data_IF_821655417723
#
_entry.id   IF_821655417723
#
_cell.length_a   1.000
_cell.length_b   1.000
_cell.length_c   1.000
_cell.angle_alpha   90.00
_cell.angle_beta   90.00
_cell.angle_gamma   90.00
#
_symmetry.space_group_name_H-M   'P 1'
#
loop_
_entity.id
_entity.type
_entity.pdbx_description
1 polymer ?
#
# COMPACT_ATOMS: atom_id res chain seq x y z
N UNK A 1 13.50 7.08 23.22
CA UNK A 1 12.46 7.99 22.01
C UNK A 1 11.37 9.12 22.40
N UNK A 2 11.79 10.18 21.36
CA UNK A 2 10.81 10.81 21.43
C UNK A 2 9.77 10.70 20.64
N UNK A 3 8.47 11.02 21.03
CA UNK A 3 7.53 10.45 20.72
C UNK A 3 6.37 11.81 20.37
N UNK A 4 7.13 12.99 20.32
CA UNK A 4 6.89 14.51 19.55
C UNK A 4 6.72 14.21 17.87
N UNK A 5 5.95 14.91 17.15
CA UNK A 5 6.02 15.45 16.10
C UNK A 5 6.72 16.82 16.34
N UNK A 6 7.37 17.04 14.80
CA UNK A 6 8.09 18.15 14.77
C UNK A 6 6.87 19.47 14.25
N UNK A 7 7.43 20.20 13.99
CA UNK A 7 6.54 21.33 13.68
C UNK A 7 5.99 21.53 12.20
N UNK A 8 7.31 20.29 11.40
CA UNK A 8 6.90 19.83 9.66
C UNK A 8 5.55 19.31 10.21
N UNK A 9 6.33 17.81 10.85
CA UNK A 9 5.13 16.77 10.43
C UNK A 9 3.96 17.41 11.00
N UNK A 10 3.70 18.30 11.78
CA UNK A 10 2.27 18.55 12.34
C UNK A 10 1.83 19.67 11.48
N UNK A 11 2.76 20.62 10.76
CA UNK A 11 1.93 21.03 9.18
C UNK A 11 1.68 20.19 7.81
N UNK A 12 2.66 19.18 7.58
CA UNK A 12 2.18 18.11 6.90
C UNK A 12 1.25 17.55 7.29
N UNK A 13 0.63 17.27 8.76
CA UNK A 13 -0.64 16.66 9.31
C UNK A 13 -1.96 17.01 8.19
N UNK A 14 -1.59 18.70 8.89
CA UNK A 14 -3.03 19.85 8.84
C UNK A 14 -2.79 19.65 6.85
N UNK A 15 -1.70 19.74 6.49
CA UNK A 15 -2.29 19.81 5.08
C UNK A 15 -2.82 18.33 4.27
N UNK A 16 -2.29 17.46 4.94
CA UNK A 16 -2.96 15.92 4.51
C UNK A 16 -4.33 15.54 4.57
N UNK A 17 -4.77 16.00 6.15
CA UNK A 17 -6.29 16.03 6.57
C UNK A 17 -7.19 17.33 5.99
N UNK A 18 -6.64 18.21 5.90
CA UNK A 18 -7.51 19.03 4.68
C UNK A 18 -7.49 19.11 3.79
N UNK A 19 -7.17 18.30 2.68
CA UNK A 19 -7.08 17.57 1.39
C UNK A 19 -7.92 16.41 1.59
N UNK A 20 -7.62 15.97 2.77
CA UNK A 20 -8.46 14.42 2.92
C UNK A 20 -10.17 14.74 3.04
N UNK A 21 -10.16 15.50 3.78
CA UNK A 21 -11.59 16.26 4.08
C UNK A 21 -12.49 17.11 3.01
N UNK A 22 -11.35 18.04 2.10
CA UNK A 22 -12.23 18.24 1.12
C UNK A 22 -12.04 18.16 -0.28
N UNK A 23 -10.90 17.13 -0.59
CA UNK A 23 -10.98 16.69 -1.72
C UNK A 23 -11.19 15.27 -1.87
N UNK A 24 -11.49 14.33 -0.72
CA UNK A 24 -11.05 12.91 -0.99
C UNK A 24 -12.29 12.77 -0.35
N UNK A 25 -12.34 13.07 0.75
CA UNK A 25 -14.16 12.77 1.67
C UNK A 25 -15.53 12.71 0.94
N UNK A 26 -15.69 14.17 0.06
CA UNK A 26 -17.01 14.04 -0.76
C UNK A 26 -16.95 13.10 -1.78
N UNK A 27 -16.06 12.23 -2.14
CA UNK A 27 -15.75 11.27 -3.35
C UNK A 27 -15.78 10.04 -3.00
N UNK A 28 -15.73 9.80 -1.54
CA UNK A 28 -15.56 8.41 -1.08
C UNK A 28 -16.64 7.36 -1.51
N UNK A 29 -17.61 7.50 -0.88
CA UNK A 29 -18.83 6.56 -1.58
C UNK A 29 -18.82 6.38 -2.66
N UNK A 30 -19.01 7.64 -3.55
CA UNK A 30 -19.16 7.43 -5.37
C UNK A 30 -18.07 6.58 -5.89
N UNK A 31 -16.79 6.82 -5.43
CA UNK A 31 -15.20 6.13 -5.97
C UNK A 31 -16.07 4.19 -5.08
N UNK A 32 -16.22 4.15 -4.04
CA UNK A 32 -16.89 2.77 -3.98
C UNK A 32 -17.54 2.55 -4.34
N UNK A 33 -19.08 3.14 -4.79
CA UNK A 33 -20.30 2.01 -5.52
C UNK A 33 -19.61 2.54 -7.60
N UNK A 34 -19.50 3.52 -7.70
CA UNK A 34 -18.69 3.31 -8.95
C UNK A 34 -17.88 2.35 -9.25
N UNK A 35 -16.82 1.99 -8.91
CA UNK A 35 -15.62 1.07 -8.62
C UNK A 35 -14.84 2.22 -9.54
N UNK A 36 -15.02 3.36 -10.15
CA UNK A 36 -14.23 4.02 -11.04
C UNK A 36 -12.76 4.34 -10.25
N UNK A 37 -11.87 4.37 -11.18
CA UNK A 37 -10.37 5.38 -10.34
C UNK A 37 -10.51 6.70 -10.40
N UNK A 38 -10.39 7.34 -9.14
CA UNK A 38 -10.61 8.63 -8.85
C UNK A 38 -9.54 9.48 -9.12
N UNK A 39 -9.17 9.77 -11.07
CA UNK A 39 -8.27 10.34 -11.50
C UNK A 39 -8.24 11.94 -11.39
N UNK A 40 -9.18 12.11 -11.33
CA UNK A 40 -9.32 13.71 -10.67
C UNK A 40 -8.19 14.28 -9.27
N UNK A 41 -8.83 12.95 -8.51
CA UNK A 41 -8.09 13.43 -7.11
C UNK A 41 -6.81 12.94 -7.17
N UNK A 42 -6.00 12.03 -7.96
CA UNK A 42 -4.67 11.60 -8.05
C UNK A 42 -4.00 12.73 -9.01
N UNK A 43 -4.61 13.25 -9.57
CA UNK A 43 -4.34 14.44 -10.18
C UNK A 43 -3.82 15.57 -9.46
N UNK A 44 -4.96 16.30 -8.35
CA UNK A 44 -4.80 16.76 -7.32
C UNK A 44 -3.38 16.87 -6.40
N UNK A 45 -3.89 15.80 -6.21
CA UNK A 45 -2.55 14.86 -4.75
C UNK A 45 -1.22 15.17 -5.84
N UNK A 46 -1.24 15.04 -6.77
CA UNK A 46 0.20 15.16 -8.22
C UNK A 46 0.91 16.97 -7.76
N UNK A 47 -0.42 17.77 -8.17
CA UNK A 47 -0.16 18.82 -7.93
C UNK A 47 0.39 19.14 -6.72
N UNK A 48 -0.06 18.95 -5.01
CA UNK A 48 0.00 18.69 -3.92
C UNK A 48 1.66 17.91 -3.71
N UNK A 49 1.86 17.46 -4.50
CA UNK A 49 3.35 16.57 -4.36
C UNK A 49 3.43 15.70 -3.48
N UNK A 50 1.54 14.45 -3.11
CA UNK A 50 1.38 13.76 -2.39
C UNK A 50 2.09 12.59 -3.04
N UNK A 51 2.73 12.18 -4.45
CA UNK A 51 3.01 11.37 -5.37
C UNK A 51 4.90 10.65 -4.87
N UNK A 52 5.29 12.15 -4.89
CA UNK A 52 6.64 11.95 -4.06
C UNK A 52 7.60 12.56 -2.79
N UNK A 53 6.70 12.20 -1.91
CA UNK A 53 6.98 12.71 -0.68
C UNK A 53 8.12 12.70 -0.10
N UNK A 54 8.09 10.70 -0.44
CA UNK A 54 9.82 10.95 0.40
C UNK A 54 10.84 10.84 -0.79
N UNK A 55 10.92 10.90 -1.92
CA UNK A 55 11.61 11.77 -3.28
C UNK A 55 12.42 12.55 -2.84
N UNK A 56 13.52 12.19 -3.14
CA UNK A 56 14.67 13.25 -3.21
C UNK A 56 14.67 14.71 -4.28
N UNK A 57 14.46 15.86 -3.52
CA UNK A 57 14.74 16.87 -4.51
C UNK A 57 14.88 16.82 -6.38
N UNK A 58 15.90 16.43 -6.11
CA UNK A 58 16.87 16.84 -7.17
C UNK A 58 16.23 15.31 -8.37
N UNK A 59 14.90 14.44 -7.99
CA UNK A 59 14.36 13.71 -8.91
C UNK A 59 12.47 14.54 -8.90
N UNK A 60 13.01 15.74 -8.49
CA UNK A 60 11.06 16.19 -8.63
C UNK A 60 10.15 15.70 -6.99
N UNK A 61 10.85 15.70 -6.31
CA UNK A 61 10.39 15.08 -4.78
C UNK A 61 10.41 16.17 -4.23
N UNK A 62 9.48 15.85 -2.79
CA UNK A 62 9.37 16.67 -1.89
C UNK A 62 10.83 16.65 -0.87
N UNK A 63 11.47 15.78 -0.69
CA UNK A 63 12.65 15.39 0.40
C UNK A 63 12.46 15.19 1.29
N UNK A 64 11.09 14.70 2.12
CA UNK A 64 10.61 14.66 3.47
C UNK A 64 10.85 13.13 3.73
N UNK A 65 10.98 12.60 5.09
CA UNK A 65 11.20 11.28 5.91
C UNK A 65 9.86 10.52 5.29
N UNK A 66 10.54 9.44 5.70
CA UNK A 66 9.58 8.04 5.65
C UNK A 66 8.16 8.22 6.82
N UNK A 67 7.99 9.21 7.21
CA UNK A 67 7.07 9.22 8.64
C UNK A 67 5.67 10.36 8.43
N UNK A 68 6.62 11.66 7.27
CA UNK A 68 5.83 12.00 6.19
C UNK A 68 4.68 11.73 5.53
N UNK A 69 5.58 10.23 4.77
CA UNK A 69 4.99 9.99 3.81
C UNK A 69 3.83 8.97 4.42
N UNK A 70 4.00 7.94 5.83
CA UNK A 70 3.02 7.70 6.60
C UNK A 70 2.05 8.18 7.15
N UNK A 71 2.11 9.52 7.31
CA UNK A 71 1.35 10.12 8.17
C UNK A 71 0.39 10.56 6.39
N UNK A 72 0.99 11.06 5.60
CA UNK A 72 -0.15 10.83 4.13
C UNK A 72 -0.95 9.92 3.82
N UNK A 73 -0.73 8.34 4.10
CA UNK A 73 -1.71 7.36 3.86
C UNK A 73 -2.52 7.31 5.24
N UNK A 74 -2.05 7.45 5.96
CA UNK A 74 -2.89 7.48 7.51
C UNK A 74 -4.59 8.59 7.70
N UNK A 75 -3.72 10.37 6.73
CA UNK A 75 -5.21 10.75 7.00
C UNK A 75 -5.73 10.41 5.68
N UNK A 76 -5.31 10.22 4.23
CA UNK A 76 -6.38 9.56 3.09
C UNK A 76 -7.27 8.76 3.71
N UNK A 77 -6.35 7.44 4.28
CA UNK A 77 -7.28 6.37 4.59
C UNK A 77 -7.92 6.87 5.82
N UNK A 78 -8.54 7.69 6.51
CA UNK A 78 -9.53 8.06 7.37
C UNK A 78 -10.79 8.08 6.58
N UNK A 79 -10.76 8.49 5.57
CA UNK A 79 -11.54 9.31 4.78
C UNK A 79 -12.05 7.90 3.44
N UNK A 80 -10.77 6.98 3.05
CA UNK A 80 -11.17 6.80 1.07
C UNK A 80 -9.98 5.54 1.69
N UNK A 81 -9.90 4.14 1.74
CA UNK A 81 -8.85 3.34 1.89
C UNK A 81 -8.37 3.59 0.36
N UNK A 82 -9.00 3.25 -0.99
CA UNK A 82 -8.71 3.27 -2.11
C UNK A 82 -7.63 4.61 -2.73
N UNK A 83 -8.01 5.89 -2.26
CA UNK A 83 -6.91 6.57 -2.16
C UNK A 83 -5.87 6.54 -1.54
N UNK A 84 -5.88 6.66 -0.38
CA UNK A 84 -4.56 5.69 0.44
C UNK A 84 -3.46 4.74 -0.32
N UNK A 85 -4.29 3.99 -0.70
CA UNK A 85 -3.64 3.14 -1.59
C UNK A 85 -2.81 2.70 -3.23
N UNK A 86 -3.37 3.54 -3.18
CA UNK A 86 -3.04 4.19 -4.78
C UNK A 86 -1.55 5.25 -4.15
N UNK A 87 -1.27 5.70 -3.55
CA UNK A 87 -0.56 6.40 -3.21
C UNK A 87 0.45 5.33 -2.67
N UNK A 88 0.17 5.08 -1.93
CA UNK A 88 1.46 3.39 -1.06
C UNK A 88 1.76 2.51 -2.11
N UNK A 89 0.91 1.90 -3.13
CA UNK A 89 1.59 0.98 -3.65
C UNK A 89 2.20 1.79 -4.65
N UNK A 90 1.89 2.93 -5.70
CA UNK A 90 2.77 3.98 -6.17
C UNK A 90 4.47 4.51 -5.47
N UNK A 91 4.13 5.01 -4.66
CA UNK A 91 5.33 5.24 -3.86
C UNK A 91 6.56 3.78 -3.57
N UNK A 92 5.74 3.40 -2.59
CA UNK A 92 6.21 2.28 -1.97
C UNK A 92 7.09 0.92 -2.12
N UNK A 93 6.32 0.77 -3.45
CA UNK A 93 6.31 -0.25 -4.37
C UNK A 93 6.88 -0.01 -6.12
N UNK A 94 6.69 1.39 -6.60
CA UNK A 94 7.63 1.50 -7.85
C UNK A 94 8.78 2.39 -7.50
N UNK A 95 8.36 3.50 -7.00
CA UNK A 95 9.65 4.91 -6.99
C UNK A 95 10.64 4.09 -5.94
N UNK A 96 10.82 3.81 -5.03
CA UNK A 96 11.34 2.89 -4.20
C UNK A 96 12.07 2.03 -4.26
N UNK A 97 11.79 1.09 -4.90
CA UNK A 97 12.85 0.15 -5.41
C UNK A 97 13.70 0.80 -6.97
N UNK A 98 13.10 1.58 -7.83
CA UNK A 98 13.83 2.53 -8.40
C UNK A 98 15.20 3.18 -8.00
N UNK A 99 15.08 3.91 -7.13
CA UNK A 99 15.60 4.44 -6.27
C UNK A 99 16.61 3.91 -5.25
N UNK A 100 16.40 2.93 -4.75
CA UNK A 100 17.48 2.54 -3.80
C UNK A 100 18.11 1.17 -4.96
N UNK A 101 17.70 1.04 -6.32
CA UNK A 101 18.57 -0.83 -7.31
C UNK A 101 18.54 -0.09 -8.41
N UNK A 102 17.94 0.70 -8.79
CA UNK A 102 17.95 1.94 -10.54
C UNK A 102 19.61 2.24 -10.56
N UNK A 103 19.89 2.15 -11.71
CA UNK A 103 21.21 2.88 -12.03
C UNK A 103 20.60 4.08 -11.99
N UNK A 104 21.65 5.39 -12.03
CA UNK A 104 21.98 6.73 -12.31
C UNK A 104 20.94 6.85 -13.35
N UNK A 105 21.32 6.31 -15.31
CA UNK A 105 20.23 6.48 -16.15
C UNK A 105 18.94 5.81 -16.11
N UNK A 106 18.32 4.85 -15.43
CA UNK A 106 17.30 4.76 -14.93
C UNK A 106 16.34 5.56 -13.58
N UNK A 107 17.28 5.91 -12.75
CA UNK A 107 16.68 7.42 -11.83
C UNK A 107 16.41 8.18 -12.54
N UNK A 108 17.29 9.02 -13.32
CA UNK A 108 16.94 10.31 -14.19
C UNK A 108 15.94 10.04 -14.84
N UNK A 109 15.80 8.55 -15.71
CA UNK A 109 14.40 8.14 -16.33
C UNK A 109 13.33 8.59 -16.36
N UNK A 110 13.16 7.61 -15.20
CA UNK A 110 11.80 6.98 -14.66
C UNK A 110 11.13 8.00 -13.17
N UNK A 111 12.57 8.25 -12.30
CA UNK A 111 12.07 9.03 -11.02
C UNK A 111 11.41 10.52 -11.54
N UNK A 112 11.30 11.26 -11.61
CA UNK A 112 11.49 12.44 -12.16
C UNK A 112 9.79 12.41 -12.37
N UNK A 113 9.22 11.65 -13.45
CA UNK A 113 8.11 11.65 -13.62
C UNK A 113 7.51 10.85 -13.04
N UNK A 114 8.01 9.76 -11.95
CA UNK A 114 6.65 9.30 -11.29
C UNK A 114 6.85 10.27 -9.90
N UNK A 115 7.86 10.73 -9.72
CA UNK A 115 7.69 11.76 -8.14
C UNK A 115 6.58 12.83 -8.60
N UNK A 116 6.89 13.49 -9.55
CA UNK A 116 5.60 14.57 -9.47
C UNK A 116 4.11 14.20 -9.96
N UNK A 117 4.14 12.86 -10.55
CA UNK A 117 2.94 12.36 -10.52
C UNK A 117 2.60 12.17 -12.00
N UNK A 118 3.64 12.96 -13.14
CA UNK A 118 3.04 12.66 -14.39
C UNK A 118 2.88 11.71 -15.11
N UNK A 119 3.96 10.56 -14.03
CA UNK A 119 3.44 9.09 -14.23
C UNK A 119 2.51 8.07 -12.73
N UNK A 120 2.32 7.27 -13.35
CA UNK A 120 1.61 6.40 -11.75
C UNK A 120 2.34 4.91 -12.10
N UNK A 121 3.53 4.44 -11.03
CA UNK A 121 3.90 3.55 -10.77
C UNK A 121 3.28 2.02 -10.50
N UNK A 122 2.86 0.80 -10.32
CA UNK A 122 2.80 -0.29 -9.94
C UNK A 122 3.98 -1.04 -10.09
N UNK A 123 3.25 -2.55 -9.24
CA UNK A 123 4.28 -3.48 -9.01
C UNK A 123 3.94 -4.68 -9.36
N UNK A 124 4.44 -5.61 -9.93
CA UNK A 124 3.82 -7.24 -10.47
C UNK A 124 4.70 -8.04 -9.85
N UNK A 125 3.86 -9.01 -9.06
CA UNK A 125 5.50 -9.64 -8.33
C UNK A 125 4.27 -11.18 -8.31
N UNK A 126 2.65 -11.23 -7.50
CA UNK A 126 1.99 -12.18 -7.89
C UNK A 126 1.61 -12.84 -8.93
N UNK A 127 1.28 -13.64 -8.48
CA UNK A 127 0.67 -14.93 -9.99
C UNK A 127 -0.37 -15.52 -9.59
N UNK A 128 -1.30 -16.23 -10.75
CA UNK A 128 -2.42 -17.14 -9.93
C UNK A 128 -2.13 -18.03 -8.97
N UNK A 129 -0.90 -19.41 -9.31
CA UNK A 129 0.17 -19.95 -8.69
C UNK A 129 1.00 -19.89 -7.60
N UNK A 130 1.22 -18.63 -7.21
CA UNK A 130 2.20 -17.84 -6.61
C UNK A 130 1.96 -16.83 -5.78
N UNK A 131 1.14 -16.54 -4.61
CA UNK A 131 0.56 -15.79 -3.89
C UNK A 131 1.92 -15.86 -2.68
N UNK A 132 1.70 -16.37 -1.50
CA UNK A 132 2.30 -16.52 -0.39
C UNK A 132 3.46 -17.03 -1.12
N UNK A 133 3.41 -18.16 -1.83
CA UNK A 133 4.97 -18.41 -2.27
C UNK A 133 5.41 -17.78 -3.29
N UNK A 134 5.96 -16.63 -3.31
CA UNK A 134 6.59 -16.06 -4.25
C UNK A 134 7.54 -16.48 -4.85
N UNK A 135 8.33 -17.49 -4.33
CA UNK A 135 9.32 -17.79 -5.24
C UNK A 135 8.93 -19.25 -6.27
N UNK A 136 7.29 -19.28 -6.36
CA UNK A 136 6.96 -20.55 -7.38
C UNK A 136 6.24 -19.71 -8.05
N UNK A 137 6.66 -18.63 -8.79
CA UNK A 137 6.51 -17.73 -9.76
C UNK A 137 6.53 -18.45 -11.39
N UNK A 138 6.21 -18.39 -12.11
CA UNK A 138 6.33 -18.76 -13.36
C UNK A 138 6.24 -18.05 -14.53
N UNK A 139 6.31 -16.11 -14.63
CA UNK A 139 6.43 -15.54 -15.28
C UNK A 139 8.09 -16.15 -15.71
N UNK A 140 8.43 -15.87 -17.46
CA UNK A 140 10.13 -16.08 -17.25
C UNK A 140 10.21 -14.35 -18.04
N UNK A 141 11.60 -14.35 -17.98
CA UNK A 141 12.38 -13.38 -18.60
C UNK A 141 13.56 -13.68 -19.51
N UNK A 142 13.56 -14.18 -20.43
CA UNK A 142 15.01 -14.36 -21.57
C UNK A 142 15.66 -13.69 -21.99
N UNK A 143 17.26 -13.58 -22.05
CA UNK A 143 17.51 -12.50 -23.05
C UNK A 143 17.57 -12.78 -24.56
N UNK A 144 17.63 -12.73 -25.38
CA UNK A 144 17.65 -12.33 -26.95
C UNK A 144 18.47 -11.13 -27.32
N UNK A 145 19.80 -11.60 -27.74
CA UNK A 145 20.37 -10.26 -27.81
C UNK A 145 20.47 -8.80 -26.85
N UNK A 146 20.03 -7.79 -27.39
CA UNK A 146 19.99 -6.93 -26.59
C UNK A 146 18.47 -6.33 -25.66
N UNK A 147 17.57 -7.64 -26.18
CA UNK A 147 16.48 -7.53 -25.31
C UNK A 147 15.93 -8.66 -24.16
N UNK A 148 15.59 -7.90 -23.19
CA UNK A 148 14.75 -9.10 -22.56
C UNK A 148 13.23 -9.25 -23.03
N UNK A 149 12.45 -10.90 -23.27
CA UNK A 149 11.88 -11.11 -23.76
C UNK A 149 10.59 -12.05 -22.60
N UNK A 150 9.80 -11.32 -21.87
CA UNK A 150 9.13 -11.34 -20.81
C UNK A 150 8.17 -12.46 -21.38
N UNK A 151 7.35 -13.52 -20.39
CA UNK A 151 6.16 -14.44 -21.16
C UNK A 151 5.87 -14.84 -19.80
N UNK A 152 4.62 -14.57 -19.29
CA UNK A 152 3.97 -14.74 -18.73
C UNK A 152 2.62 -14.06 -17.95
N UNK A 153 1.95 -13.87 -16.98
CA UNK A 153 1.51 -13.09 -16.07
C UNK A 153 0.92 -12.93 -14.90
N UNK A 154 0.82 -11.57 -14.41
CA UNK A 154 0.41 -11.00 -12.99
C UNK A 154 -0.97 -10.61 -12.50
N UNK A 155 -1.25 -11.24 -11.55
CA UNK A 155 -2.39 -10.62 -11.08
C UNK A 155 -2.64 -10.11 -9.52
N UNK A 156 -3.42 -9.37 -9.49
CA UNK A 156 -3.87 -8.38 -8.73
C UNK A 156 -2.84 -7.32 -8.26
N UNK A 157 -2.58 -6.72 -9.72
CA UNK A 157 -2.26 -5.76 -9.60
C UNK A 157 -2.25 -4.45 -8.78
N UNK A 158 -2.09 -3.63 -8.25
CA UNK A 158 -2.46 -2.23 -7.73
C UNK A 158 -2.11 -1.25 -8.81
N UNK A 159 -2.65 -0.41 -9.21
CA UNK A 159 -2.52 0.72 -10.29
C UNK A 159 -2.54 -0.28 -11.60
N UNK A 160 -3.11 -1.04 -11.58
CA UNK A 160 -2.43 -1.97 -13.03
C UNK A 160 -2.85 -1.30 -14.57
N UNK A 161 -4.13 -1.15 -14.66
CA UNK A 161 -4.37 -0.53 -16.10
C UNK A 161 -4.16 1.37 -15.99
N UNK A 162 -4.03 1.70 -14.34
CA UNK A 162 -3.52 3.36 -14.66
C UNK A 162 -2.04 3.69 -14.68
N UNK A 163 -1.18 2.84 -14.41
CA UNK A 163 -0.04 3.08 -14.39
C UNK A 163 0.51 2.70 -15.61
N UNK A 164 1.82 3.57 -15.40
CA UNK A 164 2.78 3.98 -17.12
C UNK A 164 4.16 3.13 -17.09
N UNK A 165 4.49 2.74 -15.49
CA UNK A 165 5.33 2.26 -15.43
C UNK A 165 5.39 0.96 -14.00
N UNK A 166 6.03 -0.08 -14.22
CA UNK A 166 5.86 -1.16 -13.84
C UNK A 166 7.08 -2.04 -13.03
N UNK A 167 7.05 -2.28 -12.06
CA UNK A 167 8.54 -3.30 -11.69
C UNK A 167 8.10 -4.57 -11.57
N UNK A 168 8.53 -5.39 -12.45
CA UNK A 168 7.69 -6.47 -13.27
C UNK A 168 9.52 -7.71 -12.44
N UNK A 169 8.74 -8.73 -11.70
CA UNK A 169 9.69 -9.57 -11.05
C UNK A 169 9.64 -10.69 -12.01
N UNK A 170 10.27 -11.64 -12.43
CA UNK A 170 10.58 -12.48 -13.41
C UNK A 170 11.33 -13.61 -13.29
N UNK A 171 11.50 -14.69 -13.69
CA UNK A 171 12.71 -15.86 -13.26
C UNK A 171 13.36 -16.00 -14.78
N UNK A 172 14.67 -15.51 -14.71
CA UNK A 172 15.50 -15.74 -15.42
C UNK A 172 16.20 -16.92 -15.53
N UNK A 173 16.02 -17.78 -14.79
CA UNK A 173 16.97 -18.86 -14.92
C UNK A 173 16.78 -19.80 -14.42
N UNK A 174 17.38 -21.01 -13.73
CA UNK A 174 17.48 -22.22 -12.80
C UNK A 174 18.82 -21.76 -12.63
N UNK A 175 19.31 -21.94 -11.28
CA UNK A 175 20.92 -22.19 -10.47
C UNK A 175 21.13 -23.10 -9.72
N UNK A 176 22.18 -23.56 -9.86
CA UNK A 176 22.07 -24.76 -8.58
C UNK A 176 22.98 -24.30 -7.46
N UNK A 177 21.96 -24.19 -5.99
CA UNK A 177 22.81 -23.76 -4.75
C UNK A 177 22.82 -24.62 -4.26
N UNK A 178 23.73 -25.25 -3.58
CA UNK A 178 24.18 -26.55 -2.24
C UNK A 178 23.36 -27.70 -2.74
N UNK A 179 23.40 -27.90 -3.84
CA UNK A 179 23.02 -29.31 -4.85
C UNK A 179 21.41 -28.99 -4.94
N UNK A 180 21.09 -27.81 -4.77
CA UNK A 180 19.32 -28.15 -5.40
C UNK A 180 19.20 -26.67 -6.11
N UNK A 181 18.51 -27.19 -7.43
CA UNK A 181 17.82 -26.17 -8.07
C UNK A 181 16.99 -25.35 -7.35
N UNK A 182 17.31 -23.96 -7.84
CA UNK A 182 16.41 -23.09 -7.44
C UNK A 182 16.32 -21.53 -8.48
N UNK A 183 15.06 -21.50 -8.78
CA UNK A 183 14.48 -20.05 -9.74
C UNK A 183 15.87 -19.21 -9.53
N UNK A 184 16.52 -18.67 -10.55
CA UNK A 184 17.16 -17.16 -10.77
C UNK A 184 15.69 -16.29 -11.16
N UNK A 185 15.69 -15.39 -10.17
CA UNK A 185 14.41 -14.64 -10.55
C UNK A 185 15.22 -12.93 -9.95
N UNK A 186 14.62 -12.05 -11.26
CA UNK A 186 15.06 -10.97 -11.78
C UNK A 186 14.13 -9.79 -11.37
N UNK A 187 14.33 -8.50 -11.41
CA UNK A 187 13.09 -7.61 -11.45
C UNK A 187 13.89 -6.99 -12.65
N UNK A 188 12.62 -6.24 -13.32
CA UNK A 188 12.66 -5.21 -14.97
C UNK A 188 11.88 -4.15 -14.46
N UNK A 189 11.79 -3.02 -14.95
CA UNK A 189 11.34 -1.74 -15.55
C UNK A 189 10.53 -2.19 -16.57
N UNK A 190 9.15 -1.99 -17.07
CA UNK A 190 8.70 -2.51 -18.19
C UNK A 190 7.61 -0.96 -18.24
N UNK A 191 7.45 -0.67 -19.26
CA UNK A 191 6.71 1.18 -19.80
C UNK A 191 4.89 0.09 -20.39
N UNK A 192 3.98 1.01 -19.22
CA UNK A 192 2.76 0.76 -19.95
C UNK A 192 2.60 0.26 -21.77
N UNK A 193 3.21 1.05 -22.74
CA UNK A 193 3.26 0.31 -24.51
C UNK A 193 3.65 -0.20 -24.78
N UNK A 194 4.42 -1.07 -24.07
CA UNK A 194 5.40 -1.69 -24.22
C UNK A 194 4.59 -3.23 -25.54
N UNK A 195 5.11 -3.20 -26.63
CA UNK A 195 4.56 -4.30 -27.46
C UNK A 195 4.51 -5.75 -26.70
N UNK A 196 3.28 -6.29 -26.74
CA UNK A 196 3.06 -7.47 -25.98
C UNK A 196 3.10 -7.45 -24.32
N UNK A 197 2.67 -6.56 -23.71
CA UNK A 197 2.28 -6.30 -22.53
C UNK A 197 0.57 -5.68 -22.43
N UNK A 198 0.11 -6.70 -22.13
CA UNK A 198 -1.67 -6.40 -22.15
C UNK A 198 -2.31 -6.52 -20.42
N UNK A 199 -3.52 -6.03 -20.65
CA UNK A 199 -4.15 -5.83 -19.34
C UNK A 199 -4.93 -7.34 -19.34
N UNK A 200 -5.54 -7.86 -18.49
CA UNK A 200 -6.33 -8.85 -18.43
C UNK A 200 -7.66 -8.44 -17.86
N UNK A 201 -8.17 -9.36 -16.62
CA UNK A 201 -9.56 -9.17 -15.78
C UNK A 201 -9.38 -7.87 -14.74
N UNK A 202 -10.38 -7.53 -14.69
CA UNK A 202 -10.55 -5.87 -13.61
C UNK A 202 -11.05 -6.53 -12.54
N UNK A 203 -10.31 -6.87 -11.58
CA UNK A 203 -10.49 -7.40 -10.02
C UNK A 203 -12.18 -6.93 -9.67
N UNK A 204 -12.95 -7.20 -9.56
CA UNK A 204 -14.90 -7.10 -8.57
C UNK A 204 -14.13 -7.57 -7.22
N UNK A 205 -14.04 -6.27 -6.56
CA UNK A 205 -13.63 -6.75 -4.87
C UNK A 205 -14.48 -6.24 -4.26
N UNK A 206 -14.37 -6.99 -2.81
CA UNK A 206 -14.85 -6.83 -1.60
C UNK A 206 -14.77 -5.25 -1.42
N UNK A 207 -13.56 -4.30 -1.23
CA UNK A 207 -13.52 -3.48 -0.67
C UNK A 207 -12.50 -2.22 -1.41
N UNK A 208 -12.23 -1.55 -1.21
CA UNK A 208 -11.20 -1.13 -2.10
C UNK A 208 -11.49 -0.68 -3.47
N UNK A 209 -12.55 -0.51 -3.67
CA UNK A 209 -13.45 -0.96 -5.04
C UNK A 209 -12.94 -0.06 -6.46
N UNK A 210 -12.64 1.25 -5.66
CA UNK A 210 -12.37 2.48 -6.81
C UNK A 210 -10.39 2.19 -7.09
N UNK A 211 -9.61 1.69 -5.90
CA UNK A 211 -8.25 0.57 -7.07
C UNK A 211 -8.66 0.08 -8.27
N UNK A 212 -8.22 0.35 -8.85
CA UNK A 212 -7.88 -0.26 -10.46
C UNK A 212 -6.88 -1.36 -10.49
N UNK A 213 -7.23 -2.25 -10.23
CA UNK A 213 -6.39 -3.70 -9.23
C UNK A 213 -6.83 -4.59 -11.22
N UNK A 214 -5.62 -4.89 -11.85
CA UNK A 214 -5.85 -5.58 -12.35
C UNK A 214 -4.55 -7.00 -12.78
N UNK A 215 -5.10 -8.22 -13.63
CA UNK A 215 -4.04 -9.03 -14.37
C UNK A 215 -3.32 -8.39 -15.11
N UNK A 216 -1.94 -8.73 -15.42
CA UNK A 216 -0.96 -8.10 -16.52
C UNK A 216 -0.52 -9.30 -16.87
N UNK A 217 -0.49 -9.02 -18.49
CA UNK A 217 -0.03 -10.33 -19.55
C UNK A 217 1.13 -9.55 -20.44
N UNK A 218 1.79 -10.87 -20.43
CA UNK A 218 3.18 -10.92 -21.20
C UNK A 218 2.96 -11.81 -22.76
N UNK A 219 3.28 -11.36 -23.65
CA UNK A 219 3.06 -12.07 -24.89
C UNK A 219 4.51 -11.52 -25.70
N UNK A 220 5.48 -12.24 -25.79
CA UNK A 220 6.84 -11.87 -26.47
C UNK A 220 7.00 -10.55 -26.22
N UNK A 221 6.66 -10.06 -24.83
CA UNK A 221 7.00 -8.60 -24.32
C UNK A 221 8.75 -8.00 -24.28
N UNK A 222 8.85 -7.46 -25.49
CA UNK A 222 10.40 -7.21 -25.83
C UNK A 222 10.81 -5.76 -25.20
N UNK A 223 11.59 -5.64 -24.09
CA UNK A 223 11.91 -4.45 -23.41
C UNK A 223 13.86 -4.46 -23.57
N UNK A 224 14.41 -3.54 -23.57
CA UNK A 224 15.72 -3.19 -23.45
C UNK A 224 16.65 -3.98 -22.25
N UNK A 225 17.79 -4.56 -22.89
CA UNK A 225 18.36 -5.24 -21.85
C UNK A 225 18.51 -4.20 -20.46
N UNK A 226 18.94 -3.01 -20.59
CA UNK A 226 19.00 -2.20 -19.66
C UNK A 226 18.01 -1.68 -18.30
N UNK A 227 17.00 -2.10 -19.14
CA UNK A 227 15.72 -2.44 -18.22
C UNK A 227 15.80 -3.32 -17.05
N UNK A 228 16.52 -4.20 -17.03
CA UNK A 228 17.01 -4.80 -15.62
C UNK A 228 17.49 -3.78 -14.64
N UNK A 229 16.46 -4.04 -13.19
CA UNK A 229 16.79 -3.28 -11.95
C UNK A 229 17.19 -3.85 -11.55
N UNK A 230 18.20 -3.50 -10.77
CA UNK A 230 19.95 -3.85 -10.16
C UNK A 230 20.21 -5.34 -10.61
N UNK A 231 20.83 -6.09 -10.07
CA UNK A 231 21.68 -6.97 -10.91
C UNK A 231 21.01 -8.45 -11.00
N UNK A 232 21.10 -9.14 -12.38
CA UNK A 232 20.48 -10.41 -12.63
C UNK A 232 20.24 -11.22 -11.12
N UNK A 233 19.38 -12.36 -10.80
CA UNK A 233 19.30 -13.45 -9.91
C UNK A 233 19.42 -12.53 -8.77
N UNK A 234 18.95 -11.42 -8.61
CA UNK A 234 18.49 -10.39 -7.28
C UNK A 234 17.26 -9.88 -7.14
N UNK A 235 16.40 -10.11 -7.64
CA UNK A 235 15.11 -9.59 -7.82
C UNK A 235 13.94 -10.13 -6.72
N UNK A 236 14.37 -11.60 -6.73
CA UNK A 236 13.72 -11.47 -5.32
C UNK A 236 13.95 -11.06 -4.09
N UNK A 237 15.23 -10.50 -3.51
CA UNK A 237 15.75 -10.07 -2.84
C UNK A 237 15.13 -8.86 -2.68
N UNK A 238 15.42 -8.25 -4.34
CA UNK A 238 14.51 -6.91 -4.71
C UNK A 238 13.24 -7.00 -3.98
N UNK A 239 12.34 -7.56 -4.55
CA UNK A 239 10.88 -7.67 -4.17
C UNK A 239 10.59 -7.84 -2.45
N UNK A 240 11.48 -8.22 -1.68
CA UNK A 240 10.79 -8.70 -0.44
C UNK A 240 11.35 -7.53 0.49
N UNK A 241 12.62 -6.74 -0.20
CA UNK A 241 12.68 -5.60 0.49
C UNK A 241 11.86 -4.39 0.18
N UNK A 242 11.46 -4.32 -0.87
CA UNK A 242 10.05 -3.65 -1.50
C UNK A 242 8.79 -3.72 -0.79
N UNK A 243 8.68 -5.04 -0.44
CA UNK A 243 7.93 -5.20 0.45
C UNK A 243 7.83 -4.60 1.96
N UNK A 244 9.07 -5.04 2.41
CA UNK A 244 8.71 -4.23 3.66
C UNK A 244 8.80 -3.18 3.89
N UNK A 245 8.76 -2.08 3.06
CA UNK A 245 9.02 -0.43 2.90
C UNK A 245 6.95 -0.43 2.69
N UNK A 246 6.79 -1.34 1.51
CA UNK A 246 5.17 -1.35 1.06
C UNK A 246 4.28 -2.01 2.93
N UNK A 247 4.57 -3.26 3.54
CA UNK A 247 3.72 -3.48 4.79
C UNK A 247 4.01 -2.09 5.69
N UNK A 248 4.67 -1.10 5.35
CA UNK A 248 4.62 0.20 6.48
C UNK A 248 3.38 1.10 5.70
N UNK A 249 3.14 1.13 4.24
CA UNK A 249 2.21 2.07 4.12
C UNK A 249 0.97 1.26 4.14
N UNK A 250 0.95 0.29 4.05
CA UNK A 250 -0.43 -0.58 4.44
C UNK A 250 -0.61 -0.74 5.90
N UNK A 251 0.73 -0.69 6.70
CA UNK A 251 0.19 -0.64 8.31
C UNK A 251 -0.36 0.91 8.87
N UNK A 252 0.18 1.73 7.84
CA UNK A 252 -0.47 3.36 8.05
C UNK A 252 -1.92 3.32 7.24
N UNK A 253 -2.07 2.65 6.18
CA UNK A 253 -3.71 2.46 6.04
C UNK A 253 -4.80 1.90 6.79
N UNK A 254 -3.91 0.72 7.07
CA UNK A 254 -4.76 0.09 8.51
C UNK A 254 -5.04 1.16 9.52
N UNK A 255 -4.15 1.71 10.18
CA UNK A 255 -4.24 2.88 10.64
C UNK A 255 -5.09 4.04 10.95
N UNK A 256 -5.06 4.13 9.61
CA UNK A 256 -5.89 5.42 9.22
C UNK A 256 -7.68 5.13 8.99
N UNK A 257 -8.19 3.97 8.59
CA UNK A 257 -9.16 3.19 8.38
C UNK A 257 -9.72 3.45 9.72
N UNK A 258 -9.08 2.79 11.01
CA UNK A 258 -9.41 2.36 12.30
C UNK A 258 -9.68 3.90 12.83
N UNK A 259 -8.96 4.86 12.61
CA UNK A 259 -9.10 5.99 13.23
C UNK A 259 -9.81 6.70 12.80
N UNK A 260 -10.30 6.70 11.26
CA UNK A 260 -11.76 7.24 10.72
C UNK A 260 -12.87 6.36 11.16
N UNK A 261 -13.23 5.09 11.31
CA UNK A 261 -13.87 4.62 11.90
C UNK A 261 -14.39 4.49 13.24
N UNK A 262 -13.64 4.87 14.24
CA UNK A 262 -13.59 5.34 15.64
C UNK A 262 -14.08 6.47 15.55
N UNK A 263 -13.26 7.69 14.91
CA UNK A 263 -13.78 8.84 15.04
C UNK A 263 -15.48 8.83 14.98
N UNK A 264 -15.82 8.66 13.78
CA UNK A 264 -17.46 8.48 13.21
C UNK A 264 -18.15 7.45 14.43
N UNK A 265 -17.91 6.93 14.92
CA UNK A 265 -18.09 6.26 15.71
C UNK A 265 -18.80 7.46 17.01
N UNK A 266 -17.37 7.15 17.16
CA UNK A 266 -17.86 8.63 18.86
C UNK A 266 -18.42 9.81 18.24
N UNK A 267 -18.89 10.08 17.42
CA UNK A 267 -19.93 10.96 16.85
C UNK A 267 -21.06 10.49 16.66
N UNK A 268 -21.12 9.12 16.06
CA UNK A 268 -22.86 9.09 16.07
C UNK A 268 -23.08 8.86 17.82
N UNK A 269 -22.43 7.90 18.38
CA UNK A 269 -22.90 7.53 19.62
C UNK A 269 -23.33 8.72 20.69
N UNK A 270 -22.26 9.98 20.61
CA UNK A 270 -23.03 11.10 21.39
C UNK A 270 -24.24 11.67 20.75
N UNK A 271 -24.78 11.54 19.50
CA UNK A 271 -25.84 12.10 19.14
C UNK A 271 -26.93 11.04 19.14
N UNK A 272 -26.90 9.43 18.53
CA UNK A 272 -27.65 9.12 18.66
C UNK A 272 -28.63 8.48 19.73
N UNK A 273 -29.73 8.57 20.34
CA UNK A 273 -30.51 8.51 21.02
C UNK A 273 -31.34 7.58 21.08
N UNK A 274 -31.08 6.40 22.24
CA UNK A 274 -32.13 5.22 22.34
C UNK A 274 -32.31 5.11 24.41
N UNK A 275 -33.53 4.95 24.35
CA UNK A 275 -33.94 4.33 25.96
C UNK A 275 -33.98 5.61 26.93
N UNK A 276 -34.20 6.71 26.15
CA UNK A 276 -34.25 8.52 26.84
C UNK A 276 -32.78 8.87 26.82
N UNK A 277 -31.79 8.58 26.29
CA UNK A 277 -30.44 8.74 26.90
C UNK A 277 -29.84 8.70 25.07
N UNK A 278 -28.35 9.27 25.17
CA UNK A 278 -27.39 9.14 23.95
C UNK A 278 -26.86 7.89 24.45
N UNK A 279 -26.67 6.55 23.43
CA UNK A 279 -26.08 5.39 23.33
C UNK A 279 -24.65 5.83 24.05
N UNK A 280 -23.70 6.72 24.04
CA UNK A 280 -22.60 7.49 24.90
C UNK A 280 -22.31 6.94 26.35
N UNK A 281 -23.90 7.15 26.98
CA UNK A 281 -24.00 7.20 28.18
C UNK A 281 -24.25 5.91 28.63
N UNK A 282 -24.32 4.99 27.71
CA UNK A 282 -24.35 3.32 28.29
C UNK A 282 -23.03 3.17 28.64
N UNK A 283 -22.76 1.97 29.86
CA UNK A 283 -21.53 2.09 30.18
C UNK A 283 -20.62 1.16 29.17
N UNK A 284 -21.20 0.29 28.76
CA UNK A 284 -21.12 -1.23 27.40
C UNK A 284 -20.49 -0.51 26.81
N UNK A 285 -21.11 0.79 25.88
CA UNK A 285 -20.46 1.89 24.94
C UNK A 285 -19.37 2.02 25.06
N UNK A 286 -19.05 2.97 26.38
CA UNK A 286 -17.92 3.59 26.75
C UNK A 286 -16.47 3.08 27.21
N UNK A 287 -17.14 1.55 27.49
CA UNK A 287 -16.09 0.21 27.32
C UNK A 287 -15.34 -0.22 26.16
N UNK A 288 -16.52 -0.13 24.98
CA UNK A 288 -16.03 -0.47 24.01
C UNK A 288 -14.91 0.51 23.20
N UNK A 289 -15.27 1.62 23.41
CA UNK A 289 -14.57 3.04 22.72
C UNK A 289 -13.28 2.93 23.46
N UNK A 290 -13.07 2.80 24.74
CA UNK A 290 -11.98 3.07 25.93
C UNK A 290 -11.10 1.93 25.02
N UNK A 291 -11.53 0.60 24.72
CA UNK A 291 -10.57 -0.40 24.41
C UNK A 291 -10.53 -0.52 22.91
N UNK A 292 -11.30 0.59 21.65
CA UNK A 292 -11.00 0.50 20.56
C UNK A 292 -9.74 1.65 20.47
N UNK A 293 -9.73 2.87 21.18
CA UNK A 293 -9.28 4.04 20.91
C UNK A 293 -7.97 3.64 21.77
N UNK A 294 -7.95 2.81 22.97
CA UNK A 294 -6.31 2.43 23.18
C UNK A 294 -5.28 1.37 21.74
N UNK A 295 -6.47 0.39 21.38
CA UNK A 295 -5.81 -0.08 20.46
C UNK A 295 -5.02 0.42 19.33
N UNK A 296 -6.04 1.88 18.75
CA UNK A 296 -5.79 2.21 17.43
C UNK A 296 -4.79 3.58 18.14
N UNK A 297 -4.98 3.55 19.23
CA UNK A 297 -3.30 4.32 19.76
C UNK A 297 -1.64 3.84 19.76
N UNK A 298 -1.92 2.15 20.31
CA UNK A 298 -1.09 1.36 20.48
C UNK A 298 -0.67 0.75 18.66
N UNK A 299 -1.51 0.79 17.53
CA UNK A 299 -1.17 0.67 16.63
C UNK A 299 -0.59 2.06 15.80
N UNK A 300 -0.87 2.84 16.11
CA UNK A 300 -0.24 4.36 15.85
C UNK A 300 1.50 4.21 15.97
N UNK A 301 1.50 4.30 17.57
CA UNK A 301 2.88 4.19 17.72
C UNK A 301 3.95 3.11 17.08
N UNK A 302 3.30 2.00 16.65
CA UNK A 302 4.16 1.01 15.85
C UNK A 302 4.32 1.02 14.64
N UNK A 303 3.61 2.10 13.56
CA UNK A 303 3.42 2.20 12.49
C UNK A 303 4.21 3.62 12.29
N UNK A 304 4.24 4.61 13.53
CA UNK A 304 5.57 5.42 13.36
C UNK A 304 6.59 5.13 13.83
N UNK A 305 7.09 4.07 14.72
CA UNK A 305 8.54 3.29 15.10
C UNK A 305 8.82 2.53 13.76
N UNK A 306 8.13 1.91 13.23
CA UNK A 306 8.18 1.49 11.78
C UNK A 306 8.33 2.41 10.69
N UNK A 307 8.20 3.39 10.19
CA UNK A 307 8.40 4.29 9.69
C UNK A 307 10.20 5.07 10.01
N UNK A 308 9.84 5.19 11.67
CA UNK A 308 11.17 6.03 11.47
C UNK A 308 12.11 4.83 11.87
N UNK A 309 12.07 3.43 11.96
CA UNK A 309 13.02 2.38 11.59
C UNK A 309 13.72 2.37 10.12
N UNK A 310 12.69 2.58 9.13
CA UNK A 310 13.15 2.73 7.83
C UNK A 310 13.64 3.99 7.25
N UNK A 311 13.68 4.99 7.95
CA UNK A 311 14.71 6.04 8.06
C UNK A 311 16.27 5.98 8.48
N UNK A 312 16.18 5.45 9.53
CA UNK A 312 17.46 5.43 10.29
C UNK A 312 18.17 4.09 10.39
N UNK A 313 17.21 2.96 9.65
CA UNK A 313 18.32 1.47 9.97
C UNK A 313 18.27 0.85 8.39
N UNK A 314 19.31 -0.08 8.03
CA UNK A 314 19.21 -1.15 7.00
C UNK A 314 18.20 -1.89 6.96
N UNK A 315 18.04 -2.28 8.07
CA UNK A 315 16.71 -3.55 7.83
C UNK A 315 15.73 -3.08 8.76
N UNK A 316 14.92 -2.91 8.40
CA UNK A 316 13.05 -2.70 9.17
C UNK A 316 12.19 -4.12 8.89
N UNK A 317 12.67 -4.87 8.92
CA UNK A 317 11.56 -5.95 8.48
C UNK A 317 11.04 -6.44 9.52
N UNK A 318 11.33 -6.66 10.78
CA UNK A 318 10.73 -7.21 12.00
C UNK A 318 9.66 -5.65 12.17
N UNK A 319 10.19 -4.44 12.52
CA UNK A 319 9.58 -3.44 12.80
C UNK A 319 8.23 -3.07 11.65
N UNK A 320 8.63 -3.18 10.19
CA UNK A 320 7.71 -3.28 9.50
C UNK A 320 6.48 -4.50 9.22
N UNK A 321 6.58 -5.60 10.25
CA UNK A 321 6.37 -6.73 10.00
C UNK A 321 5.28 -6.90 11.25
N UNK A 322 5.69 -6.24 12.12
CA UNK A 322 5.08 -5.90 13.58
C UNK A 322 3.64 -5.06 13.33
N UNK A 323 4.14 -3.74 12.65
CA UNK A 323 3.61 -2.69 12.72
C UNK A 323 1.92 -3.44 11.47
N UNK A 324 2.40 -3.63 10.70
CA UNK A 324 1.58 -4.42 9.86
C UNK A 324 0.21 -5.33 10.17
N UNK A 325 0.62 -6.42 10.68
CA UNK A 325 0.33 -7.08 11.91
C UNK A 325 -0.70 -6.93 12.34
N UNK A 326 -0.16 -5.92 13.53
CA UNK A 326 -1.26 -5.51 14.63
C UNK A 326 -2.20 -4.01 14.16
N UNK A 327 -1.76 -3.52 13.48
CA UNK A 327 -2.76 -2.41 13.08
C UNK A 327 -3.55 -2.88 12.01
N UNK A 328 -3.33 -3.94 11.08
CA UNK A 328 -4.19 -4.72 10.26
C UNK A 328 -5.50 -5.58 11.12
N UNK A 329 -5.31 -6.01 12.44
CA UNK A 329 -5.75 -6.62 13.10
C UNK A 329 -7.37 -5.43 13.91
N UNK A 330 -6.05 -4.63 13.98
CA UNK A 330 -7.02 -3.62 14.92
C UNK A 330 -7.75 -2.88 14.58
N UNK A 331 -7.51 -2.32 12.62
CA UNK A 331 -8.10 -2.12 11.72
C UNK A 331 -10.17 -2.88 11.42
N UNK A 332 -9.79 -4.51 11.25
CA UNK A 332 -10.47 -5.46 11.13
C UNK A 332 -11.56 -5.29 12.40
N UNK A 333 -10.58 -5.13 13.69
CA UNK A 333 -11.80 -5.35 15.25
C UNK A 333 -12.31 -3.81 15.36
N UNK A 334 -11.50 -3.01 14.99
CA UNK A 334 -12.76 -1.35 15.28
C UNK A 334 -13.60 -1.09 14.19
N UNK A 335 -13.41 -1.50 12.83
CA UNK A 335 -14.53 -1.37 11.91
C UNK A 335 -15.41 -2.38 12.13
N UNK A 336 -15.42 -3.46 12.54
CA UNK A 336 -16.45 -4.03 12.85
C UNK A 336 -17.00 -3.86 14.20
N UNK A 337 -16.72 -3.37 15.19
CA UNK A 337 -17.23 -2.87 16.42
C UNK A 337 -17.99 -1.58 16.04
N UNK A 338 -17.70 -0.42 14.67
CA UNK A 338 -18.24 0.43 14.48
C UNK A 338 -19.35 0.09 13.89
N UNK A 339 -19.39 -0.80 13.30
CA UNK A 339 -20.66 -1.18 12.47
C UNK A 339 -21.63 -1.50 13.41
N UNK A 340 -20.96 -2.76 14.52
CA UNK A 340 -21.97 -3.01 15.82
C UNK A 340 -22.46 -1.87 16.61
N UNK A 341 -21.51 -0.90 17.30
CA UNK A 341 -22.28 0.18 17.76
C UNK A 341 -23.35 1.45 17.03
N UNK A 342 -23.26 0.93 15.91
CA UNK A 342 -24.25 2.17 14.84
C UNK A 342 -25.39 1.42 14.84
N UNK A 343 -25.16 -0.18 14.53
CA UNK A 343 -26.78 -0.58 14.61
C UNK A 343 -27.09 -1.05 12.88
N UNK A 344 -28.28 -1.00 12.88
CA UNK A 344 -28.67 -0.97 11.93
C UNK A 344 -28.34 0.51 10.79
N UNK A 345 -28.27 1.78 10.97
CA UNK A 345 -27.25 2.32 10.51
C UNK A 345 -25.98 2.02 9.92
N UNK A 346 -25.23 1.43 10.76
CA UNK A 346 -23.66 0.82 9.94
C UNK A 346 -23.64 -0.02 9.82
N UNK A 347 -24.83 -0.62 8.88
CA UNK A 347 -24.99 -1.29 8.17
C UNK A 347 -25.54 -1.29 6.26
N UNK A 348 -25.55 0.05 6.32
CA UNK A 348 -26.31 0.81 5.37
C UNK A 348 -25.32 1.47 4.77
N UNK A 349 -25.50 1.70 3.42
CA UNK A 349 -24.33 2.89 2.90
C UNK A 349 -24.35 3.77 3.16
N UNK A 350 -25.30 4.84 3.31
CA UNK A 350 -25.60 5.91 4.02
C UNK A 350 -24.65 6.42 4.94
N UNK A 351 -23.88 5.37 5.90
CA UNK A 351 -22.88 5.27 6.52
C UNK A 351 -22.00 4.73 6.30
N UNK A 352 -20.97 5.21 6.44
CA UNK A 352 -19.23 5.07 6.03
C UNK A 352 -18.49 3.77 6.91
N UNK A 353 -18.86 3.68 7.96
CA UNK A 353 -18.57 2.45 8.73
C UNK A 353 -18.35 0.82 7.68
N UNK A 354 -19.24 0.59 7.07
CA UNK A 354 -19.63 -0.98 6.39
C UNK A 354 -18.80 -0.34 5.50
N UNK A 355 -18.34 0.59 4.83
CA UNK A 355 -17.57 0.06 3.87
C UNK A 355 -15.98 0.57 4.49
N UNK A 356 -15.79 1.25 5.25
CA UNK A 356 -14.38 0.85 5.79
C UNK A 356 -13.92 -0.64 6.71
N UNK A 357 -14.82 -1.36 6.67
CA UNK A 357 -15.19 -2.95 7.83
C UNK A 357 -14.97 -3.23 5.85
N UNK A 358 -14.87 -3.22 4.80
CA UNK A 358 -15.16 -4.21 3.64
C UNK A 358 -13.59 -3.68 3.44
N UNK A 359 -13.22 -2.42 3.66
CA UNK A 359 -11.43 -1.92 2.82
C UNK A 359 -10.86 -2.43 4.02
N UNK A 360 -11.19 -2.76 5.56
CA UNK A 360 -10.27 -3.08 6.44
C UNK A 360 -9.50 -4.58 5.92
N UNK A 361 -10.80 -5.28 5.77
CA UNK A 361 -10.03 -6.91 5.45
C UNK A 361 -8.85 -6.99 4.38
N UNK A 362 -8.91 -6.18 3.31
CA UNK A 362 -7.56 -6.67 2.71
C UNK A 362 -6.50 -5.70 3.14
N UNK A 363 -6.22 -5.47 4.15
CA UNK A 363 -4.81 -4.80 4.67
C UNK A 363 -4.42 -6.50 5.49
N UNK A 364 -5.32 -7.39 5.81
CA UNK A 364 -4.70 -8.87 6.53
C UNK A 364 -4.27 -9.76 5.40
N UNK A 365 -4.48 -9.40 4.49
CA UNK A 365 -3.89 -10.48 3.25
C UNK A 365 -3.09 -9.85 2.08
N UNK A 366 -3.25 -8.67 1.80
CA UNK A 366 -2.07 -7.63 0.74
C UNK A 366 -0.57 -7.58 1.41
N UNK A 367 1.04 -7.15 0.26
CA UNK A 367 2.01 -7.72 0.66
C UNK A 367 2.10 -8.10 1.72
N UNK A 368 1.39 -9.45 1.99
CA UNK A 368 1.88 -10.18 2.87
C UNK A 368 0.80 -10.82 3.87
N UNK A 369 0.20 -11.70 3.44
CA UNK A 369 -0.75 -12.22 4.80
C UNK A 369 -0.87 -11.89 6.25
N UNK A 370 -1.51 -11.48 7.58
CA UNK A 370 -1.10 -11.99 8.62
C UNK A 370 -0.05 -13.05 9.28
N UNK A 371 -0.40 -14.10 8.55
CA UNK A 371 0.44 -15.13 8.65
C UNK A 371 2.02 -14.96 8.21
N UNK A 372 2.08 -14.17 7.06
CA UNK A 372 3.37 -14.12 6.28
C UNK A 372 4.00 -12.93 7.37
N UNK A 373 3.47 -11.92 8.36
CA UNK A 373 4.04 -11.13 9.23
C UNK A 373 4.75 -12.03 10.03
N UNK A 374 3.64 -12.85 10.33
CA UNK A 374 4.20 -13.71 11.87
C UNK A 374 5.36 -14.76 11.46
N UNK A 375 5.68 -14.74 10.10
CA UNK A 375 6.71 -15.64 9.87
C UNK A 375 7.99 -14.84 9.87
N UNK A 376 7.69 -13.78 9.17
CA UNK A 376 8.64 -12.62 9.31
C UNK A 376 8.92 -12.46 10.63
N UNK A 377 8.42 -12.08 11.63
CA UNK A 377 8.79 -12.18 13.52
C UNK A 377 9.49 -13.13 13.52
N UNK A 378 8.75 -14.31 14.02
CA UNK A 378 9.16 -15.74 14.03
C UNK A 378 10.61 -16.07 13.54
N UNK A 379 11.08 -15.78 12.52
CA UNK A 379 12.12 -16.36 11.69
C UNK A 379 13.20 -15.02 11.87
N UNK A 380 12.28 -13.81 12.67
CA UNK A 380 14.11 -13.54 13.31
C UNK A 380 14.50 -13.70 14.79
N UNK A 381 13.04 -14.11 15.30
CA UNK A 381 13.18 -14.25 17.06
C UNK A 381 14.27 -15.46 17.33
N UNK A 382 14.09 -16.48 15.80
CA UNK A 382 14.65 -17.62 16.62
C UNK A 382 16.26 -17.81 15.56
N UNK A 383 16.51 -16.71 14.91
CA UNK A 383 17.87 -16.76 14.67
C UNK A 383 18.96 -16.43 15.83
#
# INVERSE_FOLDING_TARGET
>A
MDFGLDKKHEMARTLFKEFAENEVKPLAQEVDETEVFPRATVEKMAKYGFLGIPVPKEYEGQGCDPLTYVMCVEELAKVCATTSVIVSAHTSLCIDPILTYGTPEQKAKYVPDLASGRKLGAFGLTEPGAGTDAQGQQTKAVLDGDEWVLNGSKCFITNGKEADVYIIIAVTGIVEKRGRKMKEISAFIVEKDTPGFTFGTKEKKMGIRGSSTYELIFEDCRIPKENLLGAQGKGFGIAMHTLDGGRIGIAAQALGIAEGALDRTIAYVKERKQFGRTIGQFQNTQFQLADMATKVEAAKMMVYKAAMAKATQKVYSVEAAQAKLYAAEVAMEVTTKAVQLQGGYGYIREYDVERMMRDAKITEIYEGTSEVQRMVISGNLLK
#
